data_IF_737893479075
#
_entry.id   IF_737893479075
#
_cell.length_a   1.000
_cell.length_b   1.000
_cell.length_c   1.000
_cell.angle_alpha   90.00
_cell.angle_beta   90.00
_cell.angle_gamma   90.00
#
_symmetry.space_group_name_H-M   'P 1'
#
loop_
_entity.id
_entity.type
_entity.pdbx_description
1 polymer ?
#
# COMPACT_ATOMS: atom_id res chain seq x y z
N UNK A 1 12.31 -38.42 -12.55
CA UNK A 1 11.00 -38.88 -12.42
C UNK A 1 10.64 -40.41 -11.44
N UNK A 2 10.59 -39.88 -10.16
CA UNK A 2 10.12 -41.16 -9.30
C UNK A 2 9.42 -40.43 -8.06
N UNK A 3 7.98 -40.56 -7.86
CA UNK A 3 7.04 -40.01 -7.29
C UNK A 3 7.53 -40.02 -5.69
N UNK A 4 7.59 -38.67 -5.17
CA UNK A 4 8.45 -38.39 -3.81
C UNK A 4 6.67 -38.39 -2.87
N UNK A 5 6.18 -39.59 -2.51
CA UNK A 5 5.11 -39.96 -1.71
C UNK A 5 5.61 -38.96 -0.27
N UNK A 6 4.82 -37.80 -0.08
CA UNK A 6 4.84 -36.76 0.85
C UNK A 6 4.34 -37.43 2.17
N UNK A 7 4.97 -38.69 3.02
CA UNK A 7 4.19 -39.21 3.67
C UNK A 7 5.05 -38.43 5.29
N UNK A 8 3.88 -37.63 6.09
CA UNK A 8 4.22 -37.41 7.20
C UNK A 8 4.74 -38.18 8.01
N UNK A 9 5.72 -37.71 8.53
CA UNK A 9 6.06 -38.61 10.04
C UNK A 9 6.50 -37.86 11.06
N UNK A 10 6.00 -38.09 12.71
CA UNK A 10 6.22 -37.91 13.88
C UNK A 10 7.67 -37.52 13.89
N UNK A 11 8.12 -36.73 14.65
CA UNK A 11 9.56 -36.27 15.12
C UNK A 11 9.95 -35.86 16.36
N UNK A 12 10.39 -36.87 17.21
CA UNK A 12 10.21 -36.44 18.64
C UNK A 12 11.39 -35.61 18.55
N UNK A 13 10.93 -34.37 18.92
CA UNK A 13 12.03 -33.48 19.25
C UNK A 13 11.85 -32.40 20.72
N UNK A 14 12.37 -31.61 20.83
CA UNK A 14 12.58 -30.80 22.04
C UNK A 14 12.28 -29.32 22.00
N UNK A 15 11.62 -29.29 20.52
CA UNK A 15 11.27 -27.67 20.22
C UNK A 15 10.31 -27.60 21.13
N UNK A 16 9.96 -26.21 21.66
CA UNK A 16 9.03 -25.59 22.51
C UNK A 16 9.23 -24.47 22.22
N UNK A 17 7.66 -23.43 21.64
CA UNK A 17 7.13 -22.38 22.23
C UNK A 17 6.79 -21.55 23.14
N UNK A 18 7.44 -20.49 23.73
CA UNK A 18 7.33 -19.70 24.55
C UNK A 18 6.40 -18.55 23.88
N UNK A 19 5.56 -17.71 24.81
CA UNK A 19 5.27 -16.31 24.63
C UNK A 19 6.56 -15.39 24.89
N UNK A 20 6.78 -14.26 24.03
CA UNK A 20 7.75 -13.68 23.70
C UNK A 20 6.73 -11.99 23.77
N UNK A 21 6.66 -11.40 24.99
CA UNK A 21 6.12 -10.15 24.69
C UNK A 21 6.74 -9.41 25.77
N UNK A 22 7.16 -8.14 25.72
CA UNK A 22 8.01 -7.00 26.59
C UNK A 22 6.99 -7.46 27.90
N UNK A 23 7.72 -7.24 28.86
CA UNK A 23 7.51 -7.32 30.11
C UNK A 23 6.83 -5.69 30.37
N UNK A 24 7.34 -5.15 30.02
CA UNK A 24 6.38 -3.14 29.69
C UNK A 24 5.01 -3.61 29.29
N UNK A 25 4.30 -4.54 28.80
CA UNK A 25 3.45 -4.54 28.51
C UNK A 25 2.08 -5.54 29.06
N UNK A 26 2.95 -6.32 30.82
CA UNK A 26 2.74 -7.13 31.51
C UNK A 26 2.13 -6.34 32.90
N UNK A 27 2.97 -5.98 33.00
CA UNK A 27 3.29 -5.35 34.20
C UNK A 27 2.68 -3.88 34.60
N UNK A 28 1.29 -4.11 35.46
CA UNK A 28 0.43 -3.20 36.12
C UNK A 28 1.26 -1.83 36.24
N UNK A 29 0.95 -0.99 35.49
CA UNK A 29 1.19 0.77 36.06
C UNK A 29 2.82 0.99 35.59
N UNK A 30 3.26 -0.25 34.75
CA UNK A 30 4.33 0.08 34.27
C UNK A 30 4.46 1.56 33.73
N UNK A 31 5.72 2.36 33.90
CA UNK A 31 6.39 3.61 33.17
C UNK A 31 6.75 3.51 32.15
N UNK A 32 6.45 3.51 30.90
CA UNK A 32 6.58 3.63 29.30
C UNK A 32 7.95 4.49 29.29
N UNK A 33 8.15 5.52 30.17
CA UNK A 33 9.36 6.18 29.39
C UNK A 33 10.16 5.52 30.31
N UNK A 34 10.29 4.46 31.08
CA UNK A 34 11.70 3.70 31.64
C UNK A 34 12.28 2.75 30.42
N UNK A 35 13.65 2.42 30.38
CA UNK A 35 14.24 2.12 29.25
C UNK A 35 14.44 0.39 30.03
N UNK A 36 13.72 0.00 30.35
CA UNK A 36 14.32 -0.89 31.23
C UNK A 36 13.68 -2.44 30.26
N UNK A 37 12.72 -2.20 29.69
CA UNK A 37 11.86 -3.43 28.88
C UNK A 37 11.17 -2.15 27.98
N UNK A 38 11.39 -3.31 26.59
CA UNK A 38 11.16 -2.70 25.38
C UNK A 38 9.51 -1.76 24.58
N UNK A 39 9.33 -0.98 24.41
CA UNK A 39 7.85 -0.25 24.26
C UNK A 39 7.87 -0.68 22.93
N UNK A 40 8.66 -1.26 21.77
CA UNK A 40 7.70 -1.28 20.13
C UNK A 40 6.74 -1.75 20.38
N UNK A 41 5.81 -1.02 19.56
CA UNK A 41 4.92 -1.38 19.10
C UNK A 41 4.38 -1.37 17.31
N UNK A 42 4.05 -2.11 16.89
CA UNK A 42 3.76 -2.41 15.42
C UNK A 42 2.65 -1.52 14.91
N UNK A 43 2.65 -0.78 14.11
CA UNK A 43 1.83 0.07 13.52
C UNK A 43 0.22 -0.50 12.90
N UNK A 44 -0.52 -0.48 13.07
CA UNK A 44 -2.02 -0.99 12.24
C UNK A 44 -1.98 -0.60 11.29
N UNK A 45 -2.23 -1.04 9.39
CA UNK A 45 -2.80 -0.75 8.45
C UNK A 45 -3.35 -1.18 7.50
N UNK A 46 -4.27 -0.68 7.12
CA UNK A 46 -5.25 -1.33 6.64
C UNK A 46 -5.25 -2.16 5.53
N UNK A 47 -4.39 -1.50 4.46
CA UNK A 47 -3.68 -2.03 3.52
C UNK A 47 -2.29 -1.13 2.90
N UNK A 48 -1.22 -1.93 2.05
CA UNK A 48 -0.16 -1.00 1.98
C UNK A 48 0.10 -1.44 0.51
N UNK A 49 -0.17 -0.67 0.06
CA UNK A 49 0.04 0.12 -1.71
C UNK A 49 1.25 0.40 -2.12
N UNK A 50 1.65 0.02 -3.22
CA UNK A 50 2.61 0.81 -4.06
C UNK A 50 2.65 0.97 -5.68
N UNK A 51 2.62 1.53 -6.09
CA UNK A 51 1.99 2.20 -8.08
C UNK A 51 3.39 3.44 -7.87
N UNK A 52 3.98 2.39 -9.31
CA UNK A 52 5.09 3.86 -10.00
C UNK A 52 4.15 4.20 -11.18
N UNK A 53 4.45 4.99 -11.51
CA UNK A 53 4.12 6.04 -13.07
C UNK A 53 5.08 6.95 -13.74
N UNK A 54 4.78 7.48 -14.56
CA UNK A 54 5.46 8.47 -15.24
C UNK A 54 4.18 9.33 -15.35
N UNK A 55 5.11 10.58 -15.23
CA UNK A 55 4.08 11.85 -15.08
C UNK A 55 4.19 13.20 -15.95
N UNK A 56 3.30 13.65 -17.12
CA UNK A 56 4.07 14.80 -17.88
C UNK A 56 4.59 15.34 -17.87
N UNK A 57 5.23 16.42 -18.61
CA UNK A 57 5.15 17.62 -18.19
C UNK A 57 4.49 18.96 -18.09
N UNK A 58 4.12 19.67 -17.38
CA UNK A 58 3.05 20.54 -17.01
C UNK A 58 3.07 21.56 -18.62
N UNK A 59 3.71 21.53 -19.65
CA UNK A 59 3.87 21.68 -20.88
C UNK A 59 2.62 21.06 -21.65
N UNK A 60 3.00 19.99 -21.63
CA UNK A 60 2.10 18.87 -22.13
C UNK A 60 0.52 19.37 -21.83
N UNK A 61 0.50 18.94 -20.27
CA UNK A 61 -1.08 19.27 -19.47
C UNK A 61 -1.70 20.38 -20.08
N UNK A 62 -1.19 21.23 -20.19
CA UNK A 62 -1.34 22.69 -21.03
C UNK A 62 -1.78 22.54 -22.50
N UNK A 63 -1.16 22.61 -22.91
CA UNK A 63 -1.19 22.15 -24.96
C UNK A 63 -2.19 21.48 -24.66
N UNK A 64 -2.75 20.35 -24.33
CA UNK A 64 -3.55 18.98 -24.23
C UNK A 64 -4.81 20.07 -24.32
N UNK A 65 -5.22 20.27 -22.61
CA UNK A 65 -6.47 21.36 -22.50
C UNK A 65 -6.15 22.14 -23.61
N UNK A 66 -5.74 23.45 -23.99
CA UNK A 66 -6.11 24.71 -24.82
C UNK A 66 -6.73 23.43 -26.39
N UNK A 67 -5.74 23.03 -26.83
CA UNK A 67 -6.20 22.18 -27.86
C UNK A 67 -7.31 21.43 -27.54
N UNK A 68 -7.94 20.69 -26.91
CA UNK A 68 -9.41 20.73 -26.58
C UNK A 68 -10.31 21.60 -26.28
N UNK A 69 -9.80 22.59 -25.79
CA UNK A 69 -10.64 23.85 -25.46
C UNK A 69 -11.08 24.24 -26.84
N UNK A 70 -10.01 24.72 -27.88
CA UNK A 70 -10.20 24.94 -29.20
C UNK A 70 -11.18 24.54 -29.92
N UNK A 71 -10.59 23.37 -30.14
CA UNK A 71 -11.97 21.88 -30.68
C UNK A 71 -13.17 22.43 -30.07
N UNK A 72 -13.46 21.87 -29.10
CA UNK A 72 -14.34 22.12 -28.57
C UNK A 72 -15.38 23.22 -29.08
N UNK A 73 -14.79 24.66 -28.77
CA UNK A 73 -15.76 26.08 -29.24
C UNK A 73 -15.85 26.13 -30.69
N UNK A 74 -14.60 25.38 -31.52
CA UNK A 74 -14.52 25.42 -32.96
C UNK A 74 -15.99 24.48 -33.57
N UNK A 75 -15.97 23.40 -32.62
CA UNK A 75 -17.33 22.31 -32.88
C UNK A 75 -18.52 23.15 -32.60
N UNK A 76 -18.53 23.62 -31.92
CA UNK A 76 -19.94 24.51 -31.27
C UNK A 76 -20.16 25.48 -32.22
N UNK A 77 -19.57 26.62 -32.92
CA UNK A 77 -19.10 27.32 -33.68
C UNK A 77 -20.10 27.02 -34.85
N UNK A 78 -19.23 25.33 -35.49
CA UNK A 78 -19.58 24.98 -36.78
C UNK A 78 -20.95 24.19 -36.97
N UNK A 79 -21.46 23.70 -35.75
CA UNK A 79 -22.51 23.22 -35.21
C UNK A 79 -23.89 24.16 -35.54
N UNK A 80 -23.30 25.07 -34.84
CA UNK A 80 -24.76 26.41 -34.58
C UNK A 80 -24.39 27.38 -35.79
N UNK A 81 -23.73 27.16 -36.93
CA UNK A 81 -23.73 27.78 -38.09
C UNK A 81 -24.39 27.01 -39.28
N UNK A 82 -24.15 25.40 -38.96
CA UNK A 82 -24.67 24.53 -39.75
C UNK A 82 -26.54 24.14 -39.53
N UNK A 83 -27.10 24.85 -38.53
CA UNK A 83 -28.16 24.56 -38.09
C UNK A 83 -28.97 25.70 -38.34
N UNK A 84 -27.58 26.57 -38.03
CA UNK A 84 -28.90 28.09 -39.04
C UNK A 84 -29.14 28.04 -40.26
#
# INVERSE_FOLDING_TARGET
MSDAFFSGYCVRSYSRSVSSMSPAFTIDNYDLSQTTYPVWTESRWSTISLRLFIIPTRKHEIVTLVIGILLLSTSFVVCLILRY
#
